data_IF_159222195499
#
_entry.id   IF_159222195499
#
_cell.length_a   1.000
_cell.length_b   1.000
_cell.length_c   1.000
_cell.angle_alpha   90.00
_cell.angle_beta   90.00
_cell.angle_gamma   90.00
#
_symmetry.space_group_name_H-M   'P 1'
#
loop_
_entity.id
_entity.type
_entity.pdbx_description
1 polymer ?
#
# COMPACT_ATOMS: atom_id res chain seq x y z
N UNK A 1 -4.79 -13.48 -16.38
CA UNK A 1 -5.53 -13.18 -15.76
C UNK A 1 -6.00 -11.28 -16.13
N UNK A 2 -6.93 -11.49 -15.39
CA UNK A 2 -7.27 -9.61 -15.81
C UNK A 2 -7.52 -9.00 -14.19
N UNK A 3 -7.52 -8.16 -13.79
CA UNK A 3 -7.47 -7.07 -12.87
C UNK A 3 -8.32 -6.32 -13.12
N UNK A 4 -9.35 -6.27 -12.20
CA UNK A 4 -10.28 -5.11 -12.18
C UNK A 4 -10.28 -3.88 -10.79
N UNK A 5 -9.82 -2.34 -10.57
CA UNK A 5 -9.53 -1.72 -10.60
C UNK A 5 -11.01 -1.17 -10.37
N UNK A 6 -10.93 -0.38 -8.95
CA UNK A 6 -12.51 0.32 -8.41
C UNK A 6 -12.23 0.65 -6.87
N UNK A 7 -12.64 2.44 -7.14
CA UNK A 7 -12.62 2.86 -5.74
C UNK A 7 -13.87 2.52 -4.49
N UNK A 8 -14.06 2.25 -3.45
CA UNK A 8 -15.16 1.91 -2.90
C UNK A 8 -15.02 2.13 -1.42
N UNK A 9 -16.20 1.93 -0.25
CA UNK A 9 -15.59 2.21 0.70
C UNK A 9 -16.42 0.84 1.19
N UNK A 10 -15.72 0.55 2.45
CA UNK A 10 -15.96 -0.09 3.29
C UNK A 10 -17.29 -0.23 4.16
N UNK A 11 -18.00 -1.14 4.07
CA UNK A 11 -19.33 -0.63 5.21
C UNK A 11 -19.59 -2.00 5.57
N UNK A 12 -20.02 -2.22 6.95
CA UNK A 12 -20.25 -3.37 7.98
C UNK A 12 -19.04 -4.66 7.50
N UNK A 13 -17.95 -4.37 7.12
CA UNK A 13 -16.96 -5.26 6.95
C UNK A 13 -17.56 -5.63 5.45
N UNK A 14 -18.08 -5.39 4.72
CA UNK A 14 -18.14 -5.13 3.26
C UNK A 14 -17.70 -4.60 1.88
N UNK A 15 -17.17 -4.91 1.06
CA UNK A 15 -17.20 -3.94 0.03
C UNK A 15 -17.99 -4.54 -0.81
N UNK A 16 -18.66 -3.07 -1.32
CA UNK A 16 -19.85 -3.15 -2.63
C UNK A 16 -19.11 -3.08 -4.05
N UNK A 17 -19.13 -4.04 -4.72
CA UNK A 17 -18.82 -4.60 -6.16
C UNK A 17 -19.76 -3.63 -7.16
N UNK A 18 -19.30 -2.24 -7.69
CA UNK A 18 -20.07 -1.63 -8.52
C UNK A 18 -20.80 -2.18 -9.74
N UNK A 19 -21.87 -1.73 -10.10
CA UNK A 19 -22.56 -2.37 -10.96
C UNK A 19 -21.69 -2.68 -12.73
N UNK A 20 -20.89 -1.92 -12.85
CA UNK A 20 -20.25 -1.40 -14.46
C UNK A 20 -18.80 -2.55 -13.86
N UNK A 21 -18.65 -3.38 -13.26
CA UNK A 21 -17.42 -4.52 -12.46
C UNK A 21 -18.22 -5.84 -12.42
N UNK A 22 -19.73 -5.65 -11.48
CA UNK A 22 -20.23 -7.26 -11.97
C UNK A 22 -20.65 -7.56 -13.32
N UNK A 23 -21.03 -7.05 -14.46
CA UNK A 23 -20.70 -7.41 -15.21
C UNK A 23 -19.99 -8.00 -16.05
N UNK A 24 -18.79 -7.80 -15.86
CA UNK A 24 -17.11 -8.36 -15.87
C UNK A 24 -16.92 -9.68 -15.47
N UNK A 25 -17.61 -9.59 -14.18
CA UNK A 25 -17.39 -10.65 -13.36
C UNK A 25 -18.06 -11.70 -13.69
N UNK A 26 -19.03 -11.71 -14.37
CA UNK A 26 -20.00 -12.71 -14.72
C UNK A 26 -20.63 -13.70 -13.51
N UNK A 27 -21.65 -13.52 -12.74
CA UNK A 27 -21.91 -14.30 -11.58
C UNK A 27 -22.64 -15.53 -12.12
N UNK A 28 -23.01 -15.66 -12.92
CA UNK A 28 -23.46 -17.42 -13.16
C UNK A 28 -21.98 -18.17 -13.20
N UNK A 29 -20.93 -18.08 -13.18
CA UNK A 29 -19.73 -18.88 -13.34
C UNK A 29 -19.03 -18.91 -11.82
N UNK A 30 -19.34 -19.68 -11.08
CA UNK A 30 -18.61 -20.44 -9.93
C UNK A 30 -17.00 -20.42 -10.06
N UNK A 31 -16.56 -19.24 -9.42
CA UNK A 31 -15.18 -19.18 -9.86
C UNK A 31 -14.17 -18.12 -9.00
N UNK A 32 -12.97 -18.87 -8.79
CA UNK A 32 -12.14 -18.65 -7.60
C UNK A 32 -11.69 -17.86 -8.14
N UNK A 33 -11.33 -16.59 -7.38
CA UNK A 33 -10.91 -15.70 -7.55
C UNK A 33 -10.18 -14.85 -6.69
N UNK A 34 -8.76 -13.74 -7.37
CA UNK A 34 -8.15 -13.54 -6.12
C UNK A 34 -8.29 -12.18 -5.96
N UNK A 35 -8.44 -11.64 -4.68
CA UNK A 35 -8.51 -10.50 -4.60
C UNK A 35 -7.35 -10.02 -3.37
N UNK A 36 -7.00 -8.74 -4.08
CA UNK A 36 -6.06 -7.32 -3.56
C UNK A 36 -6.92 -6.53 -3.13
N UNK A 37 -6.37 -6.12 -1.92
CA UNK A 37 -7.10 -4.42 -1.23
C UNK A 37 -6.17 -3.80 -0.76
N UNK A 38 -6.17 -2.53 -1.38
CA UNK A 38 -5.63 -1.71 -0.87
C UNK A 38 -6.04 -0.68 0.09
N UNK A 39 -5.64 -0.22 1.23
CA UNK A 39 -6.18 0.96 1.60
C UNK A 39 -5.67 1.79 2.08
N UNK A 40 -6.30 3.06 2.04
CA UNK A 40 -5.85 4.36 1.82
C UNK A 40 -5.14 5.07 2.83
N UNK A 41 -4.35 4.98 3.32
CA UNK A 41 -3.72 4.83 5.11
C UNK A 41 -3.71 6.43 5.71
N UNK A 42 -4.83 7.08 5.03
CA UNK A 42 -4.50 9.13 5.11
C UNK A 42 -5.05 8.86 6.95
N UNK A 43 -5.18 8.30 7.43
CA UNK A 43 -4.98 8.15 8.93
C UNK A 43 -3.31 7.86 9.34
N UNK A 44 -2.95 9.50 9.05
CA UNK A 44 -1.53 9.12 9.57
C UNK A 44 -0.93 8.71 10.69
N UNK A 45 -0.50 7.52 10.99
CA UNK A 45 0.04 7.58 12.35
C UNK A 45 1.39 6.52 11.96
N UNK A 46 1.32 5.57 10.95
CA UNK A 46 2.18 4.93 10.57
C UNK A 46 3.17 5.26 9.41
N UNK A 47 3.06 6.27 8.65
CA UNK A 47 3.55 7.02 7.98
C UNK A 47 4.39 8.28 8.79
N UNK A 48 4.27 8.15 9.80
CA UNK A 48 5.09 9.08 10.64
C UNK A 48 6.14 7.79 11.42
N UNK A 49 5.82 6.73 11.41
CA UNK A 49 7.54 6.45 11.92
C UNK A 49 8.39 5.71 10.75
N UNK A 50 7.73 5.27 9.68
CA UNK A 50 8.22 4.67 8.43
C UNK A 50 8.75 6.16 8.05
N UNK A 51 8.92 7.54 8.01
CA UNK A 51 9.27 8.42 7.64
C UNK A 51 10.84 8.67 8.57
N UNK A 52 10.30 8.62 10.03
CA UNK A 52 11.23 8.50 11.08
C UNK A 52 12.38 7.47 10.96
N UNK A 53 11.75 6.04 10.65
CA UNK A 53 12.80 5.48 10.61
C UNK A 53 13.27 5.01 9.63
N UNK A 54 13.33 5.89 8.51
CA UNK A 54 14.05 6.27 7.26
C UNK A 54 15.00 6.98 7.27
N UNK A 55 14.86 8.20 8.00
CA UNK A 55 15.80 9.47 8.06
C UNK A 55 16.77 8.86 9.04
N UNK A 56 16.25 8.03 10.13
CA UNK A 56 17.54 7.76 11.68
C UNK A 56 18.74 6.53 10.20
N UNK A 57 18.15 5.98 9.74
CA UNK A 57 18.93 4.93 8.46
C UNK A 57 19.67 5.38 7.74
N UNK A 58 18.70 6.76 7.06
CA UNK A 58 19.66 7.66 6.35
C UNK A 58 20.79 7.96 6.50
N UNK A 59 20.70 8.99 7.81
CA UNK A 59 21.69 9.90 8.36
C UNK A 59 22.72 8.86 9.27
N UNK A 60 22.82 7.90 9.42
CA UNK A 60 23.50 6.66 10.15
C UNK A 60 24.60 6.19 9.05
N UNK A 61 24.47 6.31 7.67
CA UNK A 61 24.69 6.09 7.03
C UNK A 61 26.40 6.97 6.28
N UNK A 62 25.39 7.77 6.55
CA UNK A 62 26.88 9.74 6.20
C UNK A 62 27.39 10.19 7.57
N UNK A 63 27.07 9.25 9.10
CA UNK A 63 28.06 9.49 9.64
C UNK A 63 29.53 8.96 9.43
N UNK A 64 29.40 7.90 9.35
CA UNK A 64 30.59 6.79 9.41
C UNK A 64 31.46 7.48 7.76
N UNK A 65 31.31 7.39 6.69
CA UNK A 65 31.88 7.70 5.71
C UNK A 65 32.32 9.01 5.62
N UNK A 66 31.90 10.01 6.00
CA UNK A 66 32.44 11.24 5.89
C UNK A 66 33.89 11.58 7.41
N UNK A 67 33.84 10.64 7.67
CA UNK A 67 34.75 10.70 8.69
C UNK A 67 36.15 10.07 8.49
N UNK A 68 36.31 9.86 7.01
CA UNK A 68 37.64 9.39 6.07
C UNK A 68 38.32 10.65 5.76
N UNK A 69 37.52 11.56 5.91
CA UNK A 69 38.47 12.63 5.42
C UNK A 69 39.05 13.71 6.61
N UNK A 70 38.65 13.53 7.41
CA UNK A 70 38.37 14.66 9.06
C UNK A 70 39.84 14.10 9.42
N UNK A 71 41.13 13.12 9.04
CA UNK A 71 41.95 12.42 9.69
C UNK A 71 43.30 13.00 9.02
N UNK A 72 43.54 13.78 7.63
CA UNK A 72 45.07 14.38 6.90
C UNK A 72 44.68 15.75 7.13
#
# INVERSE_FOLDING_TARGET
MKALEFKTKIKNNRIRIPLRIQSELRPDLDKEVRVIVLIDDSDKSDDLMVKEAAEEHFFQGYAESDSIYDNY
#
